data_IF_751175830872
#
_entry.id   IF_751175830872
#
_cell.length_a   1.000
_cell.length_b   1.000
_cell.length_c   1.000
_cell.angle_alpha   90.00
_cell.angle_beta   90.00
_cell.angle_gamma   90.00
#
_symmetry.space_group_name_H-M   'P 1'
#
loop_
_entity.id
_entity.type
_entity.pdbx_description
1 polymer ?
#
# COMPACT_ATOMS: atom_id res chain seq x y z
N UNK A 1 -2.90 -10.42 2.90
CA UNK A 1 -3.73 -8.83 2.89
C UNK A 1 -3.97 -7.78 3.55
N UNK A 2 -3.18 -6.54 3.80
CA UNK A 2 -3.79 -5.63 4.45
C UNK A 2 -4.78 -4.85 3.76
N UNK A 3 -5.79 -4.87 4.05
CA UNK A 3 -7.44 -3.98 3.36
C UNK A 3 -6.62 -2.49 3.73
N UNK A 4 -6.97 -1.47 2.78
CA UNK A 4 -6.90 0.35 3.32
C UNK A 4 -7.58 0.79 3.98
N UNK A 5 -7.38 0.87 5.52
CA UNK A 5 -8.30 1.20 6.53
C UNK A 5 -7.73 2.32 6.28
N UNK A 6 -8.95 3.59 6.20
CA UNK A 6 -8.45 4.95 6.22
C UNK A 6 -7.97 5.36 7.58
N UNK A 7 -7.18 6.09 7.53
CA UNK A 7 -6.56 7.03 9.23
C UNK A 7 -7.56 7.66 9.46
N UNK A 8 -8.02 7.33 10.39
CA UNK A 8 -9.31 8.57 10.87
C UNK A 8 -8.50 9.78 11.44
N UNK A 9 -6.97 9.95 11.80
CA UNK A 9 -6.23 11.02 11.82
C UNK A 9 -6.14 11.94 10.67
N UNK A 10 -6.15 11.40 9.43
CA UNK A 10 -5.92 11.69 8.19
C UNK A 10 -7.16 12.34 7.96
N UNK A 11 -8.32 11.55 7.96
CA UNK A 11 -9.53 12.20 7.61
C UNK A 11 -9.70 13.09 8.85
N UNK A 12 -9.45 13.37 9.88
CA UNK A 12 -9.67 14.59 10.69
C UNK A 12 -9.00 15.62 9.86
N UNK A 13 -7.70 15.57 9.08
CA UNK A 13 -7.08 16.76 8.91
C UNK A 13 -7.18 17.25 7.84
N UNK A 14 -8.10 16.21 6.95
CA UNK A 14 -8.46 16.68 5.66
C UNK A 14 -9.65 17.70 5.65
N UNK A 15 -10.57 17.32 6.49
CA UNK A 15 -11.86 18.17 7.16
C UNK A 15 -11.27 19.23 7.63
N UNK A 16 -10.54 19.53 8.46
CA UNK A 16 -10.03 20.97 9.11
C UNK A 16 -9.26 21.88 8.17
N UNK A 17 -8.47 21.43 7.24
CA UNK A 17 -8.37 22.07 5.59
C UNK A 17 -9.47 22.36 5.22
N UNK A 18 -10.29 21.69 4.47
CA UNK A 18 -11.62 21.76 4.27
C UNK A 18 -12.29 22.84 4.88
N UNK A 19 -12.65 22.71 5.54
CA UNK A 19 -13.43 23.83 6.36
C UNK A 19 -12.92 25.26 6.71
N UNK A 20 -11.55 25.42 6.74
CA UNK A 20 -10.84 26.27 6.84
C UNK A 20 -10.50 26.94 5.51
N UNK A 21 -10.85 26.32 4.16
CA UNK A 21 -10.94 27.03 3.29
C UNK A 21 -12.18 27.31 2.33
N UNK A 22 -13.13 26.64 2.95
CA UNK A 22 -14.36 26.53 2.58
C UNK A 22 -14.47 26.23 1.71
N UNK A 23 -14.09 24.74 1.55
CA UNK A 23 -14.25 23.86 0.38
C UNK A 23 -15.10 22.52 0.70
N UNK A 24 -16.16 22.15 -0.70
CA UNK A 24 -16.68 21.58 -0.67
C UNK A 24 -16.08 20.26 -0.57
N UNK A 25 -16.56 19.08 0.43
CA UNK A 25 -16.11 17.67 0.47
C UNK A 25 -16.96 17.25 -0.71
N UNK A 26 -16.60 16.21 -1.57
CA UNK A 26 -17.22 15.35 -2.14
C UNK A 26 -16.91 13.86 -1.73
N UNK A 27 -17.56 12.96 -2.11
CA UNK A 27 -17.44 11.79 -1.52
C UNK A 27 -16.06 10.94 -2.27
N UNK A 28 -15.46 10.99 -1.55
CA UNK A 28 -14.29 10.54 -2.23
C UNK A 28 -14.52 8.43 -2.34
N UNK A 29 -14.96 7.94 -3.52
CA UNK A 29 -15.20 6.52 -3.49
C UNK A 29 -13.24 6.05 -4.02
N UNK A 30 -12.80 5.41 -2.81
CA UNK A 30 -11.43 4.94 -3.30
C UNK A 30 -11.59 3.49 -3.77
N UNK A 31 -11.56 3.67 -5.41
CA UNK A 31 -11.42 2.26 -6.21
C UNK A 31 -10.26 1.32 -5.35
N UNK A 32 -10.59 0.53 -4.92
CA UNK A 32 -9.82 -0.18 -4.26
C UNK A 32 -9.40 -1.48 -5.82
N UNK A 33 -7.95 -0.45 -6.23
CA UNK A 33 -7.66 -2.12 -6.87
C UNK A 33 -7.03 -2.75 -5.93
N UNK A 34 -7.41 -4.25 -6.63
CA UNK A 34 -6.87 -5.48 -5.74
C UNK A 34 -5.49 -5.29 -6.65
N UNK A 35 -4.45 -4.69 -6.00
CA UNK A 35 -2.82 -5.17 -6.12
C UNK A 35 -2.22 -6.71 -5.80
N UNK A 36 -3.34 -7.55 -6.85
CA UNK A 36 -2.99 -9.10 -6.85
C UNK A 36 -2.68 -9.58 -8.37
N UNK A 37 -2.46 -8.43 -9.38
CA UNK A 37 -1.91 -8.25 -10.83
C UNK A 37 -0.57 -9.54 -10.86
N UNK A 38 -0.74 -10.02 -12.00
CA UNK A 38 0.26 -10.32 -12.62
C UNK A 38 1.43 -9.55 -12.90
N UNK A 39 2.70 -9.10 -11.86
CA UNK A 39 3.81 -8.30 -12.56
C UNK A 39 4.14 -8.49 -14.34
N UNK A 40 4.50 -7.69 -15.09
CA UNK A 40 4.89 -7.76 -16.17
C UNK A 40 6.02 -7.38 -16.18
N UNK A 41 6.62 -6.92 -14.73
CA UNK A 41 8.22 -6.06 -14.76
C UNK A 41 8.74 -7.32 -13.63
N UNK A 42 9.62 -7.52 -13.72
CA UNK A 42 10.61 -8.38 -12.67
C UNK A 42 11.02 -7.42 -11.84
N UNK A 43 10.23 -7.48 -10.44
CA UNK A 43 10.51 -7.06 -9.00
C UNK A 43 10.91 -8.18 -8.21
N UNK A 44 11.94 -7.58 -7.58
CA UNK A 44 12.57 -8.46 -6.33
C UNK A 44 12.72 -7.27 -5.65
N UNK A 45 12.71 -8.03 -4.11
CA UNK A 45 12.19 -7.83 -2.68
C UNK A 45 13.40 -8.61 -2.06
N UNK A 46 13.93 -7.53 -0.71
CA UNK A 46 14.58 -8.29 0.50
C UNK A 46 14.24 -9.22 0.70
N UNK A 47 15.01 -10.77 1.24
CA UNK A 47 14.11 -11.61 2.65
C UNK A 47 13.76 -11.41 3.24
N UNK A 48 12.18 -10.94 3.72
CA UNK A 48 11.47 -11.23 5.15
C UNK A 48 12.20 -11.19 6.37
N UNK A 49 12.33 -10.53 6.91
CA UNK A 49 12.55 -10.59 8.20
C UNK A 49 11.67 -12.43 8.93
N UNK A 50 12.47 -13.33 9.24
CA UNK A 50 12.13 -14.79 9.90
C UNK A 50 11.90 -15.52 8.73
N UNK A 51 12.04 -14.95 7.10
CA UNK A 51 11.95 -16.17 6.16
C UNK A 51 13.31 -16.14 5.17
N UNK A 52 14.22 -15.65 6.26
CA UNK A 52 15.88 -15.33 5.14
C UNK A 52 16.63 -16.74 5.48
N UNK A 53 16.43 -17.13 4.12
CA UNK A 53 17.53 -18.62 3.99
C UNK A 53 18.52 -18.72 4.46
N UNK A 54 18.85 -19.74 5.16
CA UNK A 54 20.35 -19.85 5.72
C UNK A 54 21.59 -20.40 4.70
N UNK A 55 21.02 -20.94 3.79
CA UNK A 55 22.14 -21.61 2.68
C UNK A 55 22.45 -19.87 2.09
N UNK A 56 21.80 -19.28 1.78
CA UNK A 56 21.24 -18.28 0.83
C UNK A 56 20.74 -16.98 1.44
N UNK A 57 21.96 -16.40 2.25
CA UNK A 57 21.18 -15.76 3.32
C UNK A 57 20.97 -14.20 1.81
N UNK A 58 22.23 -14.04 1.22
CA UNK A 58 21.67 -12.59 0.17
C UNK A 58 21.14 -12.53 -1.24
N UNK A 59 20.33 -13.60 -0.92
CA UNK A 59 19.24 -14.24 -2.38
C UNK A 59 18.53 -12.73 -2.17
N UNK A 60 17.66 -12.74 -2.87
CA UNK A 60 16.40 -11.63 -3.21
C UNK A 60 15.10 -12.65 -3.61
N UNK A 61 13.85 -12.16 -2.89
CA UNK A 61 12.62 -13.05 -3.56
C UNK A 61 12.10 -12.24 -5.15
N UNK A 62 11.72 -13.04 -5.83
CA UNK A 62 11.10 -12.28 -7.21
C UNK A 62 9.89 -12.45 -6.65
N UNK A 63 8.64 -10.86 -6.85
CA UNK A 63 7.18 -11.26 -6.95
C UNK A 63 7.08 -11.28 -7.86
N UNK A 64 5.76 -12.17 -7.60
CA UNK A 64 4.75 -12.59 -9.00
C UNK A 64 3.93 -12.18 -8.85
N UNK A 65 3.80 -11.21 -8.53
CA UNK A 65 2.09 -10.51 -8.26
C UNK A 65 2.45 -8.88 -7.61
N UNK A 66 1.59 -7.86 -7.58
CA UNK A 66 1.79 -7.00 -7.14
C UNK A 66 0.91 -6.70 -5.19
N UNK A 67 1.27 -6.06 -4.80
CA UNK A 67 0.60 -6.18 -3.19
C UNK A 67 -0.41 -6.21 -2.58
#
# INVERSE_FOLDING_TARGET
>A
TFSPVADVKAIRILIAIATYYDYEIWKMDVKTAFLNGHLNEDVYMVQPEGFVNPKHPTKVCKLQRSI
#
